data_IF_322088284468
#
_entry.id   IF_322088284468
#
_cell.length_a   1.000
_cell.length_b   1.000
_cell.length_c   1.000
_cell.angle_alpha   90.00
_cell.angle_beta   90.00
_cell.angle_gamma   90.00
#
_symmetry.space_group_name_H-M   'P 1'
#
loop_
_entity.id
_entity.type
_entity.pdbx_description
1 polymer ?
#
# COMPACT_ATOMS: atom_id res chain seq x y z
N UNK A 1 19.27 20.29 11.24
CA UNK A 1 18.31 19.47 11.00
C UNK A 1 18.35 18.56 10.13
N UNK A 2 19.02 19.20 8.68
CA UNK A 2 19.49 17.97 7.47
C UNK A 2 20.35 16.64 8.20
N UNK A 3 21.30 16.41 8.34
CA UNK A 3 21.78 15.31 9.09
C UNK A 3 21.20 14.94 10.01
N UNK A 4 20.27 15.26 10.92
CA UNK A 4 19.11 14.72 11.68
C UNK A 4 18.52 13.50 10.80
N UNK A 5 17.73 14.31 9.92
CA UNK A 5 16.28 13.98 9.52
C UNK A 5 16.79 12.86 7.85
N UNK A 6 17.74 13.06 7.40
CA UNK A 6 18.30 12.53 5.75
C UNK A 6 19.11 11.82 6.36
N UNK A 7 19.95 11.69 7.47
CA UNK A 7 20.70 10.70 7.65
C UNK A 7 21.16 9.70 9.03
N UNK A 8 19.56 10.15 9.70
CA UNK A 8 19.84 9.59 10.79
C UNK A 8 20.66 9.57 11.96
N UNK A 9 21.73 10.71 12.16
CA UNK A 9 22.60 11.24 13.62
C UNK A 9 21.68 11.87 14.20
N UNK A 10 22.04 10.93 15.50
CA UNK A 10 21.30 11.16 16.40
C UNK A 10 21.53 12.89 17.08
N UNK A 11 20.39 13.61 17.75
CA UNK A 11 20.36 15.51 17.78
C UNK A 11 21.21 15.51 18.83
N UNK A 12 21.55 14.61 19.69
CA UNK A 12 22.85 14.73 20.89
C UNK A 12 23.90 14.95 20.28
N UNK A 13 24.09 14.31 19.38
CA UNK A 13 25.44 14.00 18.78
C UNK A 13 26.01 15.40 17.67
N UNK A 14 24.58 15.79 17.12
CA UNK A 14 24.38 16.89 16.58
C UNK A 14 24.91 18.26 17.29
N UNK A 15 24.21 18.23 18.47
CA UNK A 15 24.40 19.03 19.55
C UNK A 15 25.67 19.26 20.00
N UNK A 16 26.56 18.24 20.08
CA UNK A 16 28.09 18.15 20.52
C UNK A 16 28.78 18.54 19.34
N UNK A 17 28.50 18.37 18.14
CA UNK A 17 29.39 18.37 16.81
C UNK A 17 29.38 20.05 17.07
N UNK A 18 28.16 20.45 17.01
CA UNK A 18 27.35 22.10 16.91
C UNK A 18 27.88 23.28 18.35
N UNK A 19 28.37 22.63 19.28
CA UNK A 19 28.74 23.35 20.58
C UNK A 19 27.47 23.81 21.52
N UNK A 20 26.42 23.10 20.76
CA UNK A 20 25.02 23.98 21.40
C UNK A 20 24.32 22.66 22.26
N UNK A 21 23.41 22.90 23.45
CA UNK A 21 22.32 21.89 24.16
C UNK A 21 21.39 21.41 23.17
N UNK A 22 21.03 20.12 23.42
CA UNK A 22 20.32 19.61 22.96
C UNK A 22 19.16 20.13 22.54
N UNK A 23 18.13 21.03 23.67
CA UNK A 23 17.60 21.54 23.85
C UNK A 23 17.50 22.70 22.82
N UNK A 24 18.07 23.72 22.25
CA UNK A 24 18.15 24.48 21.43
C UNK A 24 18.20 23.50 19.95
N UNK A 25 18.50 22.79 19.74
CA UNK A 25 18.34 22.06 19.07
C UNK A 25 16.82 21.37 18.47
N UNK A 26 16.09 21.24 19.24
CA UNK A 26 14.92 20.60 19.37
C UNK A 26 14.02 21.45 19.02
N UNK A 27 14.18 22.77 20.05
CA UNK A 27 13.23 23.90 20.03
C UNK A 27 13.46 24.80 18.15
N UNK A 28 14.83 24.43 17.59
CA UNK A 28 14.74 24.96 16.44
C UNK A 28 13.74 23.94 15.48
N UNK A 29 14.16 22.30 15.80
CA UNK A 29 13.45 22.20 15.15
C UNK A 29 11.56 22.18 14.82
N UNK A 30 11.19 22.38 16.12
CA UNK A 30 9.92 22.98 16.13
C UNK A 30 9.36 24.28 15.67
N UNK A 31 10.27 25.15 15.50
CA UNK A 31 10.39 26.31 14.87
C UNK A 31 10.16 26.05 13.02
N UNK A 32 10.87 25.01 12.80
CA UNK A 32 11.39 24.98 11.10
C UNK A 32 9.79 24.24 11.16
N UNK A 33 9.36 23.21 11.80
CA UNK A 33 7.93 22.37 11.86
C UNK A 33 6.91 23.14 11.23
N UNK A 34 6.68 24.44 12.19
CA UNK A 34 6.06 25.06 12.66
C UNK A 34 5.75 26.00 10.77
N UNK A 35 6.97 26.45 10.27
CA UNK A 35 7.01 27.53 9.29
C UNK A 35 6.93 26.52 8.23
N UNK A 36 7.03 25.14 8.48
CA UNK A 36 6.80 24.54 7.05
C UNK A 36 5.57 23.77 6.61
N UNK A 37 4.35 23.88 7.63
CA UNK A 37 3.08 23.61 8.28
C UNK A 37 2.34 23.89 7.04
N UNK A 38 2.30 25.19 6.40
CA UNK A 38 1.73 25.24 5.05
C UNK A 38 1.65 24.68 3.96
N UNK A 39 3.32 24.33 3.72
CA UNK A 39 4.09 23.29 2.69
C UNK A 39 3.25 22.05 2.87
N UNK A 40 2.85 21.36 4.19
CA UNK A 40 2.17 20.17 4.56
C UNK A 40 0.81 20.13 3.56
N UNK A 41 -0.07 21.08 3.92
CA UNK A 41 -1.35 21.61 3.37
C UNK A 41 -1.14 21.65 1.92
N UNK A 42 -0.16 22.01 1.26
CA UNK A 42 -0.19 21.87 -0.26
C UNK A 42 0.24 20.22 -0.61
N UNK A 43 0.91 19.49 0.14
CA UNK A 43 1.14 18.32 -0.51
C UNK A 43 0.52 17.60 -0.22
N UNK A 44 -0.81 17.85 0.83
CA UNK A 44 -1.59 17.09 1.46
C UNK A 44 -2.98 17.33 -0.27
N UNK A 45 -3.39 18.77 -0.66
CA UNK A 45 -3.68 18.77 -1.89
C UNK A 45 -3.25 18.52 -3.12
N UNK A 46 -1.93 18.46 -3.30
CA UNK A 46 -1.16 17.82 -4.23
C UNK A 46 -1.43 16.01 -4.57
N UNK A 47 -1.68 15.48 -3.22
CA UNK A 47 -1.87 14.26 -3.03
C UNK A 47 -3.59 14.06 -3.37
N UNK A 48 -4.43 14.78 -2.88
CA UNK A 48 -5.40 14.58 -3.66
C UNK A 48 -6.30 14.94 -5.08
N UNK A 49 -5.04 15.27 -5.53
CA UNK A 49 -5.52 16.23 -7.18
C UNK A 49 -4.70 14.81 -7.88
N UNK A 50 -4.10 13.90 -7.04
CA UNK A 50 -3.26 12.75 -8.61
C UNK A 50 -4.13 11.79 -8.76
N UNK A 51 -3.53 11.60 -10.03
CA UNK A 51 -4.62 10.46 -10.96
C UNK A 51 -4.28 8.67 -10.61
N UNK A 52 -2.90 8.71 -9.83
CA UNK A 52 -2.53 7.74 -9.15
C UNK A 52 -2.13 7.93 -7.85
N UNK A 53 -2.67 7.15 -6.77
CA UNK A 53 -2.37 7.48 -5.46
C UNK A 53 -2.19 6.17 -4.87
N UNK A 54 -1.38 6.35 -3.49
CA UNK A 54 -0.97 4.96 -2.98
C UNK A 54 -1.24 5.18 -1.48
N UNK A 55 -1.78 4.05 -0.94
CA UNK A 55 -1.44 4.66 0.64
C UNK A 55 -0.96 3.11 1.87
N UNK A 56 -0.49 3.02 2.33
CA UNK A 56 -0.30 1.86 3.20
C UNK A 56 -0.02 2.57 4.48
N UNK A 57 0.09 1.98 5.61
CA UNK A 57 0.16 1.85 6.72
C UNK A 57 0.80 1.03 7.84
N UNK A 58 2.14 1.25 8.79
CA UNK A 58 2.97 0.38 9.44
C UNK A 58 2.75 0.63 10.92
N UNK A 59 2.92 -0.29 11.88
CA UNK A 59 3.34 -0.23 13.24
C UNK A 59 4.21 0.71 13.54
N UNK A 60 4.04 1.51 14.20
CA UNK A 60 4.84 2.96 14.96
C UNK A 60 5.29 2.45 16.41
N UNK A 61 5.93 2.06 17.17
CA UNK A 61 6.44 2.17 18.36
C UNK A 61 7.34 3.75 18.79
N UNK A 62 6.76 4.26 19.87
CA UNK A 62 7.17 5.92 20.25
C UNK A 62 6.76 5.65 22.03
N UNK A 63 8.06 5.66 21.82
CA UNK A 63 8.56 5.73 23.81
C UNK A 63 7.36 4.87 24.54
N UNK A 64 7.31 3.61 24.09
CA UNK A 64 6.82 2.18 24.39
C UNK A 64 4.92 2.25 24.25
N UNK A 65 4.76 3.52 23.87
CA UNK A 65 3.62 3.41 23.74
C UNK A 65 3.45 2.97 21.24
N UNK A 66 2.11 2.50 21.72
CA UNK A 66 2.09 1.97 19.98
C UNK A 66 1.41 2.80 19.49
N UNK A 67 1.81 3.02 17.84
CA UNK A 67 1.12 4.07 16.85
C UNK A 67 1.29 3.53 15.69
N UNK A 68 0.90 4.53 14.74
CA UNK A 68 0.72 4.21 13.19
C UNK A 68 1.42 5.22 12.71
N UNK A 69 2.29 4.75 11.87
CA UNK A 69 2.85 5.44 10.23
C UNK A 69 2.08 5.28 9.25
N UNK A 70 1.39 6.24 8.68
CA UNK A 70 0.87 6.35 7.37
C UNK A 70 1.62 7.04 6.52
N UNK A 71 1.34 5.80 5.37
CA UNK A 71 1.83 6.68 4.11
C UNK A 71 0.85 6.83 2.81
N UNK A 72 1.38 8.07 2.55
CA UNK A 72 0.65 8.83 1.10
C UNK A 72 1.30 9.09 0.25
N UNK A 73 1.29 8.40 -1.10
CA UNK A 73 2.40 8.53 -2.09
C UNK A 73 1.53 8.91 -3.60
N UNK A 74 2.04 10.09 -4.46
CA UNK A 74 1.67 9.66 -5.60
C UNK A 74 3.48 10.02 -6.38
N UNK A 75 3.19 10.04 -7.73
CA UNK A 75 4.65 10.09 -8.17
C UNK A 75 5.56 11.24 -7.99
N UNK A 76 5.00 12.54 -7.40
CA UNK A 76 5.81 13.26 -6.45
C UNK A 76 5.55 13.89 -4.99
N UNK A 77 5.03 13.02 -4.64
CA UNK A 77 4.59 13.64 -3.46
C UNK A 77 4.77 12.35 -2.35
N UNK A 78 5.11 12.66 -1.28
CA UNK A 78 5.44 11.39 -0.41
C UNK A 78 4.84 12.14 1.05
N UNK A 79 3.80 11.88 1.55
CA UNK A 79 3.07 12.45 2.97
C UNK A 79 3.05 11.35 4.35
N UNK A 80 3.72 11.87 5.04
CA UNK A 80 3.49 10.87 6.71
C UNK A 80 2.75 11.09 7.75
N UNK A 81 1.59 10.55 8.06
CA UNK A 81 0.89 10.95 9.46
C UNK A 81 1.22 9.87 10.10
N UNK A 82 1.32 10.51 11.21
CA UNK A 82 1.69 9.80 12.58
C UNK A 82 1.10 9.38 13.67
N UNK A 83 0.16 8.73 13.88
CA UNK A 83 -1.10 8.17 14.68
C UNK A 83 -1.46 7.31 15.75
N UNK A 84 -1.94 7.44 16.95
CA UNK A 84 -2.29 6.38 17.93
C UNK A 84 -2.90 5.93 17.78
N UNK A 85 -3.87 5.90 16.00
CA UNK A 85 -4.92 5.10 15.84
C UNK A 85 -4.87 4.17 14.27
N UNK A 86 -5.44 3.27 14.26
CA UNK A 86 -5.35 2.68 13.09
C UNK A 86 -6.84 2.83 12.32
N UNK A 87 -7.57 3.84 12.95
CA UNK A 87 -8.99 3.81 12.16
C UNK A 87 -9.10 4.46 10.53
N UNK A 88 -10.25 4.14 10.44
CA UNK A 88 -10.50 5.48 9.18
C UNK A 88 -10.34 6.66 9.50
N UNK A 89 -10.60 7.49 9.95
CA UNK A 89 -10.44 8.89 10.64
C UNK A 89 -8.90 9.44 10.10
N UNK A 90 -7.98 8.41 10.17
CA UNK A 90 -6.58 8.87 9.68
C UNK A 90 -6.71 9.48 8.34
N UNK A 91 -7.03 8.36 7.24
CA UNK A 91 -7.09 8.46 5.67
C UNK A 91 -8.09 9.12 5.29
N UNK A 92 -9.52 9.30 6.07
CA UNK A 92 -10.39 10.54 5.68
C UNK A 92 -9.80 11.95 5.87
N UNK A 93 -8.78 12.30 6.53
CA UNK A 93 -8.51 13.71 7.07
C UNK A 93 -7.17 13.99 5.85
N UNK A 94 -6.89 12.83 5.43
CA UNK A 94 -5.90 12.96 4.46
C UNK A 94 -6.74 13.24 2.79
N UNK A 95 -7.80 12.28 2.49
CA UNK A 95 -8.37 12.38 1.72
C UNK A 95 -9.60 13.67 1.46
N UNK A 96 -10.23 13.95 2.80
CA UNK A 96 -10.83 14.80 2.76
C UNK A 96 -12.48 14.11 2.21
N UNK A 97 -13.26 15.27 2.69
CA UNK A 97 -14.72 14.93 2.38
C UNK A 97 -15.07 15.05 0.87
N UNK A 98 -14.71 15.46 0.15
CA UNK A 98 -15.07 15.58 -1.58
C UNK A 98 -14.98 14.68 -2.03
N UNK A 99 -15.02 15.15 -3.68
CA UNK A 99 -15.05 14.17 -4.76
C UNK A 99 -13.91 13.12 -4.37
N UNK A 100 -13.44 11.87 -4.92
CA UNK A 100 -12.09 11.42 -5.01
C UNK A 100 -11.73 11.17 -6.60
N UNK A 101 -11.15 12.07 -6.73
CA UNK A 101 -10.49 11.44 -7.75
C UNK A 101 -9.37 10.83 -8.18
N UNK A 102 -9.14 9.67 -9.38
CA UNK A 102 -8.31 8.94 -9.49
C UNK A 102 -8.47 7.88 -9.30
N UNK A 103 -7.18 7.13 -8.58
CA UNK A 103 -7.11 5.70 -8.58
C UNK A 103 -6.13 5.91 -7.04
N UNK A 104 -6.99 4.72 -6.06
CA UNK A 104 -5.62 4.69 -4.77
C UNK A 104 -5.43 3.26 -4.66
N UNK A 105 -4.18 3.00 -5.30
CA UNK A 105 -3.33 1.78 -5.11
C UNK A 105 -3.38 1.64 -3.12
N UNK A 106 -4.29 0.02 -2.49
CA UNK A 106 -4.22 0.18 -1.38
C UNK A 106 -4.63 -1.26 -0.78
N UNK A 107 -3.85 -1.74 -0.08
CA UNK A 107 -3.92 -3.05 0.78
C UNK A 107 -5.44 -3.41 1.05
N UNK A 108 -5.77 -4.42 1.74
CA UNK A 108 -7.30 -5.13 1.90
C UNK A 108 -7.78 -4.35 2.84
N UNK A 109 -7.11 -3.09 3.94
CA UNK A 109 -7.50 -2.74 4.99
C UNK A 109 -9.13 -1.86 5.09
N UNK A 110 -9.52 -2.42 5.76
CA UNK A 110 -11.14 -1.93 5.64
C UNK A 110 -11.26 -0.14 6.08
N UNK A 111 -10.15 0.60 6.70
CA UNK A 111 -10.24 2.02 6.77
C UNK A 111 -10.29 2.93 5.46
N UNK A 112 -9.85 2.11 4.55
CA UNK A 112 -9.72 2.68 2.93
C UNK A 112 -10.97 3.12 2.60
N UNK A 113 -11.77 1.34 2.62
CA UNK A 113 -13.22 1.59 2.23
C UNK A 113 -14.14 2.42 3.02
N UNK A 114 -14.02 3.09 4.24
CA UNK A 114 -14.46 3.60 5.03
C UNK A 114 -14.18 5.45 4.26
N UNK A 115 -13.30 5.30 3.80
CA UNK A 115 -12.27 6.77 3.68
C UNK A 115 -12.33 7.02 2.08
N UNK A 116 -12.41 6.10 0.78
CA UNK A 116 -12.34 6.74 -0.44
C UNK A 116 -13.52 6.00 -1.08
N UNK A 117 -14.19 7.04 -1.74
CA UNK A 117 -15.08 6.43 -2.71
C UNK A 117 -14.92 6.22 -4.56
N UNK A 118 -13.85 6.45 -4.80
CA UNK A 118 -13.05 6.41 -6.14
C UNK A 118 -12.99 4.59 -6.61
N UNK A 119 -12.04 4.42 -7.66
CA UNK A 119 -11.55 3.21 -8.07
C UNK A 119 -10.29 2.93 -7.13
N UNK A 120 -10.24 2.04 -6.07
CA UNK A 120 -9.31 1.29 -5.35
C UNK A 120 -8.85 -0.26 -5.53
N UNK A 121 -7.90 -0.36 -6.49
CA UNK A 121 -7.51 -1.56 -7.04
C UNK A 121 -6.82 -2.34 -5.67
N UNK A 122 -6.90 -3.70 -6.03
CA UNK A 122 -6.36 -3.95 -4.28
C UNK A 122 -4.66 -4.58 -5.07
N UNK A 123 -3.86 -4.15 -3.87
CA UNK A 123 -1.99 -4.85 -4.92
C UNK A 123 -2.10 -6.28 -4.49
N UNK A 124 -1.60 -6.46 -5.68
CA UNK A 124 -1.40 -8.16 -6.03
C UNK A 124 -0.14 -8.72 -5.20
N UNK A 125 1.08 -7.85 -4.60
CA UNK A 125 2.19 -8.52 -3.90
C UNK A 125 1.19 -8.60 -2.64
N UNK A 126 0.17 -7.84 -1.87
CA UNK A 126 -0.03 -8.49 -0.76
C UNK A 126 -1.10 -9.74 -0.82
N UNK A 127 -1.67 -10.02 -2.08
CA UNK A 127 -2.11 -11.79 -2.80
C UNK A 127 -0.98 -12.17 -2.54
N UNK A 128 -0.11 -12.11 -3.33
CA UNK A 128 1.27 -12.77 -3.16
C UNK A 128 2.00 -13.54 -1.59
N UNK A 129 1.94 -12.42 -0.91
CA UNK A 129 2.34 -13.02 -0.09
C UNK A 129 1.61 -13.42 0.55
N UNK A 130 0.57 -13.80 1.04
CA UNK A 130 -0.11 -14.46 1.85
C UNK A 130 -0.48 -15.83 1.31
N UNK A 131 -0.57 -15.97 0.19
CA UNK A 131 -0.29 -17.29 -0.70
C UNK A 131 0.93 -18.16 -0.39
N UNK A 132 2.11 -17.75 -0.37
CA UNK A 132 3.38 -17.33 0.47
C UNK A 132 3.53 -18.29 1.93
N UNK A 133 2.55 -17.47 2.81
CA UNK A 133 2.65 -17.56 3.93
C UNK A 133 1.74 -19.10 4.38
N UNK A 134 0.92 -19.46 3.37
CA UNK A 134 0.05 -20.56 3.58
C UNK A 134 0.68 -21.80 3.55
N UNK A 135 1.70 -21.69 2.10
CA UNK A 135 2.26 -22.47 2.16
C UNK A 135 3.60 -22.89 3.23
N UNK A 136 4.35 -21.64 3.50
CA UNK A 136 5.28 -21.73 4.60
C UNK A 136 4.64 -22.22 5.44
N UNK A 137 3.46 -21.65 6.34
CA UNK A 137 2.57 -22.63 7.31
C UNK A 137 2.48 -24.04 7.18
N UNK A 138 1.93 -24.68 6.15
CA UNK A 138 1.73 -26.35 6.38
C UNK A 138 1.67 -26.48 4.34
N UNK A 139 3.48 -26.60 4.79
CA UNK A 139 4.10 -27.47 3.14
C UNK A 139 3.74 -28.47 3.15
N UNK A 140 3.32 -29.47 3.70
CA UNK A 140 3.15 -30.98 3.28
C UNK A 140 1.51 -30.84 3.16
N UNK A 141 0.89 -29.44 2.99
CA UNK A 141 -0.51 -29.39 2.58
C UNK A 141 -0.98 -29.79 1.06
N UNK A 142 -1.49 -30.78 1.29
CA UNK A 142 -1.65 -31.38 -0.82
C UNK A 142 -2.29 -30.34 -1.52
N UNK A 143 -3.67 -29.68 -0.98
CA UNK A 143 -3.96 -28.62 -1.40
C UNK A 143 -3.32 -26.96 -1.80
N UNK A 144 -2.68 -27.13 -0.61
CA UNK A 144 -1.66 -25.71 -1.35
C UNK A 144 -0.29 -26.46 -2.44
N UNK A 145 -0.11 -27.52 -2.05
CA UNK A 145 1.13 -27.51 -3.06
C UNK A 145 0.35 -27.97 -4.73
N UNK A 146 -0.95 -28.25 -4.65
CA UNK A 146 -1.49 -28.50 -6.00
C UNK A 146 -1.94 -26.78 -6.66
N UNK A 147 -2.55 -25.86 -5.85
CA UNK A 147 -3.29 -25.12 -6.35
C UNK A 147 -2.36 -23.35 -6.41
N UNK A 148 -1.38 -23.53 -4.87
CA UNK A 148 -0.62 -22.41 -4.77
C UNK A 148 0.02 -22.07 -5.92
N UNK A 149 1.09 -22.84 -6.49
CA UNK A 149 2.22 -22.43 -7.08
C UNK A 149 1.48 -21.39 -8.50
N UNK A 150 0.72 -22.66 -8.90
CA UNK A 150 0.42 -22.08 -10.51
C UNK A 150 -0.65 -20.49 -10.03
N UNK A 151 -1.27 -20.68 -9.07
CA UNK A 151 -1.28 -18.90 -8.34
C UNK A 151 -0.62 -18.48 -8.64
N UNK A 152 0.33 -18.20 -7.78
CA UNK A 152 1.93 -17.03 -7.39
C UNK A 152 2.34 -17.04 -9.14
N UNK A 153 2.64 -18.41 -9.77
CA UNK A 153 3.04 -18.00 -11.49
C UNK A 153 1.81 -16.75 -11.73
N UNK A 154 0.97 -17.10 -11.91
CA UNK A 154 -0.20 -15.87 -12.45
C UNK A 154 -0.11 -15.03 -11.85
N UNK A 155 -0.17 -14.68 -10.35
CA UNK A 155 0.26 -13.06 -10.12
C UNK A 155 1.74 -12.83 -10.78
N UNK A 156 2.59 -13.23 -10.73
CA UNK A 156 4.15 -13.16 -11.27
C UNK A 156 3.53 -12.60 -12.70
N UNK A 157 2.60 -13.08 -13.42
CA UNK A 157 3.04 -12.99 -14.89
C UNK A 157 2.17 -11.62 -15.01
N UNK A 158 1.00 -11.49 -14.41
CA UNK A 158 0.27 -10.34 -14.11
C UNK A 158 1.02 -8.72 -13.72
N UNK A 159 1.76 -9.31 -13.11
CA UNK A 159 2.75 -8.14 -12.83
C UNK A 159 4.14 -8.12 -13.75
N UNK A 160 4.32 -8.82 -14.41
CA UNK A 160 5.49 -8.75 -15.50
C UNK A 160 4.56 -8.13 -16.39
N UNK A 161 3.56 -8.33 -17.24
CA UNK A 161 2.64 -7.61 -17.88
C UNK A 161 2.13 -5.95 -17.92
N UNK A 162 2.07 -5.78 -16.29
CA UNK A 162 2.24 -4.36 -16.38
C UNK A 162 3.12 -3.85 -16.54
N UNK A 163 4.58 -4.15 -16.64
CA UNK A 163 5.65 -3.35 -17.07
C UNK A 163 5.57 -3.68 -18.53
N UNK A 164 5.05 -4.25 -19.49
CA UNK A 164 4.70 -3.86 -20.63
C UNK A 164 3.77 -3.17 -21.55
N UNK A 165 4.23 -2.41 -22.90
CA UNK A 165 3.44 -1.52 -23.49
C UNK A 165 1.83 -1.85 -23.49
N UNK A 166 1.09 -1.04 -23.42
CA UNK A 166 -0.79 -1.77 -24.16
C UNK A 166 -0.42 -2.16 -25.57
N UNK A 167 -1.46 -2.86 -25.84
CA UNK A 167 -1.80 -2.86 -26.86
C UNK A 167 -2.43 -4.47 -26.81
N UNK A 168 -2.95 -5.15 -27.99
CA UNK A 168 -3.72 -6.00 -28.28
C UNK A 168 -3.24 -7.50 -27.43
N UNK A 169 -1.64 -7.43 -27.74
CA UNK A 169 -1.15 -8.45 -26.88
C UNK A 169 -1.20 -8.45 -25.11
N UNK A 170 -1.25 -7.09 -24.64
CA UNK A 170 -1.62 -7.56 -23.61
C UNK A 170 -3.16 -6.85 -23.08
N UNK A 171 -3.82 -7.03 -23.92
CA UNK A 171 -5.51 -7.00 -23.62
C UNK A 171 -5.80 -8.60 -23.63
N UNK A 172 -5.29 -9.49 -25.09
CA UNK A 172 -5.62 -10.93 -24.80
C UNK A 172 -4.61 -11.71 -23.73
N UNK A 173 -3.39 -11.48 -22.62
CA UNK A 173 -2.69 -11.69 -21.97
C UNK A 173 -3.34 -11.48 -20.39
N UNK A 174 -3.59 -10.26 -20.45
CA UNK A 174 -4.39 -9.71 -19.15
C UNK A 174 -5.69 -10.61 -19.05
N UNK A 175 -6.65 -10.75 -20.26
CA UNK A 175 -7.93 -11.31 -19.91
C UNK A 175 -7.95 -13.41 -19.72
N UNK A 176 -6.79 -13.58 -20.01
CA UNK A 176 -6.05 -15.09 -19.93
C UNK A 176 -5.51 -15.10 -18.72
N UNK A 177 -4.97 -14.56 -17.86
CA UNK A 177 -4.26 -14.61 -16.57
C UNK A 177 -5.55 -14.07 -15.97
N UNK A 178 -6.47 -13.37 -16.17
CA UNK A 178 -7.69 -13.28 -15.15
C UNK A 178 -8.83 -14.58 -15.20
N UNK A 179 -8.52 -15.03 -16.10
CA UNK A 179 -9.79 -16.12 -16.44
C UNK A 179 -9.01 -17.51 -15.78
N UNK A 180 -7.77 -17.44 -15.87
CA UNK A 180 -6.90 -18.77 -15.29
C UNK A 180 -6.87 -18.32 -13.66
N UNK A 181 -6.88 -17.51 -13.12
CA UNK A 181 -6.76 -17.04 -11.74
C UNK A 181 -8.11 -17.27 -11.04
N UNK A 182 -9.67 -16.86 -11.84
CA UNK A 182 -10.81 -16.88 -11.37
C UNK A 182 -10.95 -18.92 -11.35
N UNK A 183 -10.44 -19.48 -12.49
CA UNK A 183 -11.01 -20.84 -12.26
C UNK A 183 -10.04 -21.87 -11.33
N UNK A 184 -8.98 -21.10 -11.01
CA UNK A 184 -8.16 -21.55 -9.47
C UNK A 184 -8.94 -21.30 -8.85
N UNK A 185 -9.34 -20.30 -8.58
CA UNK A 185 -10.49 -19.59 -6.93
C UNK A 185 -11.72 -20.44 -7.14
N UNK A 186 -12.42 -20.76 -8.39
CA UNK A 186 -13.35 -21.45 -8.37
C UNK A 186 -13.14 -23.24 -8.23
N UNK A 187 -11.92 -23.78 -7.96
CA UNK A 187 -11.69 -25.09 -7.39
C UNK A 187 -12.53 -25.44 -6.44
N UNK A 188 -13.05 -27.07 -6.63
CA UNK A 188 -13.53 -27.53 -4.80
C UNK A 188 -12.42 -27.69 -4.40
N UNK A 189 -12.06 -26.52 -3.44
CA UNK A 189 -11.12 -26.77 -2.34
C UNK A 189 -11.85 -26.83 -0.73
N UNK A 190 -11.30 -28.17 0.17
CA UNK A 190 -11.74 -28.45 0.95
C UNK A 190 -10.89 -27.66 2.40
N UNK A 191 -9.79 -27.70 2.33
CA UNK A 191 -8.80 -26.90 3.09
C UNK A 191 -9.59 -25.25 3.35
N UNK A 192 -10.10 -25.13 4.72
CA UNK A 192 -10.62 -24.02 5.09
C UNK A 192 -10.25 -22.63 4.97
N UNK A 193 -8.95 -22.51 5.09
CA UNK A 193 -7.90 -21.42 4.97
C UNK A 193 -7.99 -20.67 3.60
N UNK A 194 -7.46 -21.91 2.39
CA UNK A 194 -7.36 -22.00 0.89
C UNK A 194 -8.90 -21.15 0.29
N UNK A 195 -9.60 -22.25 0.89
CA UNK A 195 -10.95 -21.52 0.12
C UNK A 195 -11.72 -20.25 1.06
N UNK A 196 -11.17 -19.88 2.03
CA UNK A 196 -11.69 -18.26 2.22
C UNK A 196 -10.83 -17.33 1.84
N UNK A 197 -9.46 -17.72 1.45
CA UNK A 197 -8.76 -16.85 0.62
C UNK A 197 -8.97 -16.80 -1.01
N UNK A 198 -9.26 -17.95 -1.41
CA UNK A 198 -10.10 -17.94 -3.07
C UNK A 198 -11.67 -17.51 -3.14
N UNK A 199 -12.13 -17.32 -1.96
CA UNK A 199 -13.49 -16.46 -1.30
C UNK A 199 -13.34 -15.25 -2.04
N UNK A 200 -11.82 -14.62 -0.73
CA UNK A 200 -11.84 -13.51 -0.97
C UNK A 200 -11.63 -12.99 -2.24
N UNK A 201 -10.80 -13.57 -2.93
CA UNK A 201 -10.34 -12.67 -4.36
C UNK A 201 -11.46 -12.42 -5.28
N UNK A 202 -12.40 -13.66 -5.11
CA UNK A 202 -13.66 -14.06 -6.06
C UNK A 202 -14.52 -12.95 -5.87
N UNK A 203 -14.85 -12.90 -4.45
CA UNK A 203 -15.65 -11.78 -3.89
C UNK A 203 -15.12 -10.13 -4.25
N UNK A 204 -13.75 -9.91 -4.36
CA UNK A 204 -13.42 -8.73 -4.85
C UNK A 204 -12.50 -8.69 -6.12
N UNK A 205 -13.03 -9.26 -6.58
CA UNK A 205 -12.59 -9.48 -8.09
C UNK A 205 -12.70 -8.00 -8.96
N UNK A 206 -14.18 -7.38 -8.55
CA UNK A 206 -13.96 -5.95 -9.30
C UNK A 206 -12.68 -4.92 -9.05
N UNK A 207 -12.06 -5.19 -7.59
CA UNK A 207 -10.91 -4.36 -7.15
C UNK A 207 -9.61 -5.04 -7.47
N UNK A 208 -9.26 -6.24 -7.45
CA UNK A 208 -8.61 -7.80 -7.91
C UNK A 208 -7.95 -7.41 -9.63
N UNK A 209 -8.93 -7.08 -10.42
CA UNK A 209 -8.51 -6.86 -11.76
C UNK A 209 -9.19 -5.88 -12.12
N UNK A 210 -8.56 -4.76 -11.56
CA UNK A 210 -9.10 -3.01 -11.93
C UNK A 210 -7.61 -3.11 -13.10
N UNK A 211 -6.41 -3.53 -12.86
CA UNK A 211 -5.13 -3.27 -13.68
C UNK A 211 -5.68 -3.88 -14.90
N UNK A 212 -6.78 -4.64 -15.38
CA UNK A 212 -6.72 -5.46 -16.72
C UNK A 212 -6.96 -4.29 -17.75
N UNK A 213 -8.09 -3.58 -17.54
CA UNK A 213 -8.97 -2.23 -17.98
C UNK A 213 -8.05 -0.92 -17.73
N UNK A 214 -7.73 -1.01 -16.89
CA UNK A 214 -7.25 0.37 -16.26
C UNK A 214 -5.02 0.14 -16.10
N UNK A 215 -4.63 -0.02 -17.15
CA UNK A 215 -3.40 -0.49 -17.08
C UNK A 215 -2.25 0.47 -16.74
N UNK A 216 -2.30 1.50 -16.41
CA UNK A 216 -1.79 3.07 -15.60
C UNK A 216 -1.59 2.52 -14.33
N UNK A 217 -2.83 1.53 -13.64
CA UNK A 217 -2.57 1.23 -12.44
C UNK A 217 -1.03 0.01 -11.95
N UNK A 218 -0.78 0.94 -11.51
CA UNK A 218 0.57 -0.35 -10.69
C UNK A 218 0.14 -1.45 -10.26
N UNK A 219 0.73 -2.97 -10.34
CA UNK A 219 0.28 -4.20 -9.83
C UNK A 219 0.65 -4.18 -7.81
N UNK A 220 1.55 -3.59 -7.96
CA UNK A 220 1.90 -3.15 -6.17
C UNK A 220 1.99 -1.94 -5.95
N UNK A 221 1.87 -1.67 -4.38
CA UNK A 221 1.98 -0.64 -3.62
C UNK A 221 3.44 -0.20 -2.83
N UNK A 222 4.52 -0.82 -3.76
CA UNK A 222 5.63 -0.52 -3.00
C UNK A 222 6.41 0.30 -4.03
N UNK A 223 6.14 1.86 -3.69
CA UNK A 223 6.84 3.20 -4.06
C UNK A 223 8.21 3.04 -3.54
#
# INVERSE_FOLDING_TARGET
LVDHYKYGIPMGTEARRLGVKKSALINAAKKVAQLLEPGVSTLRDDFRKAEIKHADETTWSNDGQNGYAWGFFTENTSLYVFKGTRSSVVPKEVFGDGEHIGVLGVDRYSAYNASWKGKMPHCLEHYKRNARDLIEAEPENKEYQKYIPRYLELLKDAMTLRKKKHGKEYDEESVRIRDELLAICASDVKDGKLKGYFDLMSEKRHRFFQWVRNPEIEAENNL
#
